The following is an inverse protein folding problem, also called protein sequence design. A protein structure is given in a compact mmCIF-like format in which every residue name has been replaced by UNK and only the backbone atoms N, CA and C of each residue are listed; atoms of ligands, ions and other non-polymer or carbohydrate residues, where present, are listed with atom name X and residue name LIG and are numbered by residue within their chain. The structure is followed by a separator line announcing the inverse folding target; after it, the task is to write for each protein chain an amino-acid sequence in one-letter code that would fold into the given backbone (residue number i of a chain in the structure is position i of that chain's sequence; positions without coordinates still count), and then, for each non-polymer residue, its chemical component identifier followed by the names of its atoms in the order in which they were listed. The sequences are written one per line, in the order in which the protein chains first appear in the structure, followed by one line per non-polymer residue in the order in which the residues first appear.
data_IF_799841782974
#
_entry.id   IF_799841782974
#
_cell.length_a   1.000
_cell.length_b   1.000
_cell.length_c   1.000
_cell.angle_alpha   90.00
_cell.angle_beta   90.00
_cell.angle_gamma   90.00
#
_symmetry.space_group_name_H-M   'P 1'
#
loop_
_entity.id
_entity.type
_entity.pdbx_description
1 polymer ?
#
# COMPACT_ATOMS: atom_id res chain seq x y z
N UNK A 1 15.77 -9.45 -3.10
CA UNK A 1 15.61 -7.92 -2.70
C UNK A 1 14.28 -7.64 -3.19
N UNK A 2 12.99 -7.04 -2.51
CA UNK A 2 12.14 -6.42 -3.10
C UNK A 2 12.50 -5.43 -4.28
N UNK A 3 11.52 -5.48 -4.96
CA UNK A 3 11.84 -4.59 -6.04
C UNK A 3 11.52 -3.01 -5.68
N UNK A 4 12.50 -2.51 -5.78
CA UNK A 4 11.84 -0.64 -5.96
C UNK A 4 10.47 -0.72 -5.92
N UNK A 5 10.24 -1.05 -7.12
CA UNK A 5 8.66 -0.85 -7.31
C UNK A 5 7.30 -1.24 -6.54
N UNK A 6 8.13 -2.26 -5.98
CA UNK A 6 7.35 -2.75 -4.55
C UNK A 6 6.92 -1.89 -3.58
N UNK A 7 8.23 -1.37 -3.22
CA UNK A 7 8.07 -0.60 -1.99
C UNK A 7 7.46 0.99 -2.14
N UNK A 8 7.78 1.44 -3.38
CA UNK A 8 6.64 2.99 -4.19
C UNK A 8 5.45 2.41 -4.11
N UNK A 9 4.90 0.93 -4.65
CA UNK A 9 3.48 0.61 -4.48
C UNK A 9 2.75 1.14 -3.42
N UNK A 10 3.61 0.11 -2.65
CA UNK A 10 3.21 0.17 -1.26
C UNK A 10 2.96 1.57 -0.49
N UNK A 11 4.27 2.31 -0.53
CA UNK A 11 3.96 3.84 -0.10
C UNK A 11 2.55 4.62 -0.94
N UNK A 12 2.45 4.58 -2.35
CA UNK A 12 1.50 5.13 -3.07
C UNK A 12 0.16 4.15 -2.28
N UNK A 13 -0.09 3.15 -2.00
CA UNK A 13 -1.49 2.58 -1.42
C UNK A 13 -1.52 3.15 -0.19
N UNK A 14 -0.59 2.99 0.95
CA UNK A 14 -0.77 4.48 2.27
C UNK A 14 -1.41 5.73 2.06
N UNK A 15 -0.89 6.22 1.65
CA UNK A 15 -1.44 7.72 0.80
C UNK A 15 -2.87 7.86 0.49
N UNK A 16 -3.01 6.85 -0.50
CA UNK A 16 -4.86 7.10 -0.60
C UNK A 16 -5.48 6.49 0.61
N UNK A 17 -5.15 5.56 1.06
CA UNK A 17 -5.66 4.72 2.46
C UNK A 17 -6.15 6.24 3.54
N UNK A 18 -4.95 6.75 3.71
CA UNK A 18 -5.02 8.03 4.47
C UNK A 18 -5.96 8.94 3.92
N UNK A 19 -5.40 9.42 2.92
CA UNK A 19 -6.45 10.47 2.06
C UNK A 19 -8.21 10.22 2.25
N UNK A 20 -8.17 8.62 1.93
CA UNK A 20 -9.87 8.24 1.94
C UNK A 20 -10.33 8.61 3.24
N UNK A 21 -9.27 8.24 3.97
CA UNK A 21 -9.99 7.94 5.80
C UNK A 21 -10.24 9.53 6.34
N UNK A 22 -9.39 10.60 6.05
CA UNK A 22 -9.52 12.17 6.23
C UNK A 22 -10.78 12.53 5.11
N UNK A 23 -11.42 11.92 4.14
CA UNK A 23 -12.42 11.83 3.59
C UNK A 23 -13.99 11.67 4.31
N UNK A 24 -13.84 10.85 4.88
CA UNK A 24 -14.86 10.38 5.22
C UNK A 24 -16.17 10.97 5.92
N UNK A 25 -15.60 12.23 6.77
CA UNK A 25 -16.36 13.12 6.80
C UNK A 25 -17.46 13.48 5.62
N UNK A 26 -16.78 13.61 5.21
CA UNK A 26 -17.17 14.71 3.35
C UNK A 26 -18.26 13.45 3.03
N UNK A 27 -18.33 12.34 3.02
CA UNK A 27 -18.64 11.55 2.22
C UNK A 27 -19.71 11.04 3.20
N UNK A 28 -20.08 10.94 4.41
CA UNK A 28 -20.75 10.12 5.41
C UNK A 28 -21.95 11.30 5.01
N UNK A 29 -23.18 10.29 4.99
CA UNK A 29 -24.26 11.03 4.32
C UNK A 29 -24.68 11.09 2.92
N UNK A 30 -23.72 10.82 2.06
CA UNK A 30 -23.71 11.16 0.80
C UNK A 30 -24.79 9.66 0.35
N UNK A 31 -26.19 9.32 -0.67
CA UNK A 31 -26.07 7.76 -1.10
C UNK A 31 -25.02 7.34 -1.73
N UNK A 32 -24.98 5.90 -1.49
CA UNK A 32 -24.19 4.50 -1.68
C UNK A 32 -24.50 4.76 -3.04
N UNK A 33 -23.40 5.17 -4.49
CA UNK A 33 -23.47 4.86 -5.48
C UNK A 33 -23.58 3.44 -6.15
N UNK A 34 -23.03 2.17 -5.33
CA UNK A 34 -23.34 1.10 -5.93
C UNK A 34 -23.55 0.02 -4.26
N UNK A 35 -24.16 -0.98 -4.60
CA UNK A 35 -23.99 -2.10 -4.04
C UNK A 35 -23.47 -3.35 -4.41
N UNK A 36 -22.35 -4.05 -3.62
CA UNK A 36 -21.82 -5.04 -4.43
C UNK A 36 -21.54 -6.00 -3.16
N UNK A 37 -21.61 -7.19 -3.49
CA UNK A 37 -21.53 -8.40 -2.76
C UNK A 37 -20.24 -9.42 -2.98
N UNK A 38 -19.52 -9.59 -1.49
CA UNK A 38 -18.07 -10.58 -2.03
C UNK A 38 -18.74 -11.73 -2.08
N UNK A 39 -20.08 -12.28 -1.04
CA UNK A 39 -20.59 -13.68 -1.95
C UNK A 39 -20.59 -14.40 -3.33
N UNK A 40 -20.23 -13.26 -3.97
CA UNK A 40 -20.37 -13.20 -5.64
C UNK A 40 -19.27 -14.24 -6.25
N UNK A 41 -17.74 -13.72 -5.16
CA UNK A 41 -16.41 -13.40 -5.71
C UNK A 41 -16.08 -15.53 -5.79
N UNK A 42 -16.48 -16.16 -5.42
CA UNK A 42 -16.49 -18.04 -5.25
C UNK A 42 -16.99 -18.57 -6.35
N UNK A 43 -18.30 -17.54 -6.77
CA UNK A 43 -18.53 -17.84 -8.18
C UNK A 43 -18.14 -17.47 -9.68
N UNK A 44 -17.12 -16.46 -9.37
CA UNK A 44 -16.33 -16.05 -10.60
C UNK A 44 -15.59 -16.92 -10.98
N UNK A 45 -15.21 -17.43 -12.23
CA UNK A 45 -14.00 -18.29 -13.06
C UNK A 45 -12.35 -17.39 -12.91
N UNK A 46 -11.61 -18.73 -12.33
CA UNK A 46 -10.58 -18.43 -12.17
C UNK A 46 -10.24 -19.08 -10.93
N UNK A 47 -8.81 -19.51 -10.76
CA UNK A 47 -8.57 -20.27 -9.62
C UNK A 47 -8.18 -19.51 -8.58
N UNK A 48 -7.43 -17.88 -8.67
CA UNK A 48 -7.19 -17.44 -8.21
C UNK A 48 -7.55 -16.32 -7.69
N UNK A 49 -7.18 -15.38 -6.60
CA UNK A 49 -8.07 -14.10 -6.48
C UNK A 49 -7.69 -13.04 -7.84
N UNK A 50 -6.94 -12.91 -8.01
CA UNK A 50 -5.95 -12.41 -8.93
C UNK A 50 -6.52 -12.75 -10.27
N UNK A 51 -6.97 -13.77 -10.68
CA UNK A 51 -7.17 -14.26 -11.72
C UNK A 51 -9.12 -13.90 -11.94
N UNK A 52 -9.65 -14.20 -10.57
CA UNK A 52 -11.38 -14.08 -10.52
C UNK A 52 -11.22 -12.38 -10.57
N UNK A 53 -10.71 -11.56 -10.44
CA UNK A 53 -10.43 -10.00 -10.14
C UNK A 53 -9.95 -9.38 -11.32
N UNK A 54 -9.28 -10.20 -12.26
CA UNK A 54 -9.26 -9.96 -13.85
C UNK A 54 -10.33 -10.32 -14.26
N UNK A 55 -11.06 -11.44 -14.59
CA UNK A 55 -12.15 -11.52 -14.80
C UNK A 55 -13.57 -10.45 -14.60
N UNK A 56 -13.53 -9.81 -13.09
CA UNK A 56 -14.41 -8.71 -13.18
C UNK A 56 -14.05 -7.39 -13.57
N UNK A 57 -12.71 -7.50 -13.36
CA UNK A 57 -12.46 -6.07 -14.82
C UNK A 57 -12.51 -6.05 -15.94
N UNK A 58 -12.59 -7.79 -16.50
CA UNK A 58 -13.08 -7.39 -18.02
C UNK A 58 -14.86 -7.52 -18.27
N UNK A 59 -15.62 -7.46 -17.17
CA UNK A 59 -17.00 -7.27 -16.94
C UNK A 59 -17.49 -5.75 -17.32
N UNK A 60 -16.23 -4.57 -16.79
CA UNK A 60 -16.43 -3.34 -16.56
C UNK A 60 -15.79 -2.40 -17.32
N UNK A 61 -14.60 -3.27 -18.32
CA UNK A 61 -13.86 -2.70 -19.06
C UNK A 61 -14.59 -1.21 -20.15
N UNK A 62 -14.36 -0.62 -20.22
CA UNK A 62 -14.81 0.48 -21.60
C UNK A 62 -14.35 1.80 -20.77
N UNK A 63 -15.31 2.49 -21.37
CA UNK A 63 -15.11 4.39 -21.53
C UNK A 63 -16.03 4.60 -20.63
N UNK A 64 -15.94 5.30 -18.80
CA UNK A 64 -16.24 5.70 -17.77
C UNK A 64 -17.08 7.21 -18.42
N UNK A 65 -18.12 8.13 -19.13
CA UNK A 65 -17.97 9.96 -18.71
C UNK A 65 -18.05 10.04 -17.44
N UNK A 66 -17.54 10.78 -17.08
CA UNK A 66 -17.12 11.86 -15.90
C UNK A 66 -17.76 13.27 -16.21
N UNK A 67 -18.81 13.33 -15.56
CA UNK A 67 -19.24 14.98 -15.52
C UNK A 67 -18.28 16.34 -15.05
N UNK A 68 -17.78 17.33 -16.08
CA UNK A 68 -16.24 18.21 -15.52
C UNK A 68 -15.33 17.42 -15.45
N UNK A 69 -14.90 16.52 -15.88
CA UNK A 69 -13.87 15.66 -15.98
C UNK A 69 -13.46 15.00 -17.47
N UNK A 70 -14.15 14.52 -17.99
CA UNK A 70 -14.28 13.78 -19.09
C UNK A 70 -14.37 12.21 -19.41
N UNK A 71 -14.24 11.70 -20.20
CA UNK A 71 -13.87 10.46 -20.36
C UNK A 71 -12.55 9.69 -19.69
N UNK A 72 -12.99 8.75 -18.70
CA UNK A 72 -12.31 7.64 -18.64
C UNK A 72 -11.92 6.55 -18.92
N UNK A 73 -10.78 5.49 -19.39
CA UNK A 73 -10.72 4.46 -19.42
C UNK A 73 -10.32 3.30 -18.69
N UNK A 74 -10.87 2.34 -18.57
CA UNK A 74 -11.05 0.89 -17.98
C UNK A 74 -10.61 0.29 -18.86
N UNK A 75 -8.98 0.43 -19.22
CA UNK A 75 -8.80 -0.77 -19.88
C UNK A 75 -7.53 -2.04 -19.72
N UNK A 76 -6.90 -2.46 -20.55
CA UNK A 76 -6.19 -3.76 -19.58
C UNK A 76 -4.65 -3.58 -19.25
N UNK A 77 -4.55 -2.22 -19.55
CA UNK A 77 -3.56 -1.27 -18.44
C UNK A 77 -3.76 -1.14 -17.47
N UNK A 78 -5.16 -0.67 -17.36
CA UNK A 78 -5.69 0.02 -15.66
C UNK A 78 -5.44 -1.59 -15.27
N UNK A 79 -6.04 -2.59 -15.62
CA UNK A 79 -6.58 -4.10 -14.91
C UNK A 79 -5.06 -4.72 -14.40
N UNK A 80 -4.21 -4.57 -15.16
CA UNK A 80 -3.01 -4.99 -15.17
C UNK A 80 -1.97 -3.89 -13.84
N UNK A 81 -2.33 -2.49 -13.88
CA UNK A 81 -1.88 -1.35 -12.71
C UNK A 81 -2.30 -1.99 -11.42
N UNK A 82 -3.56 -1.88 -11.65
CA UNK A 82 -4.50 -2.23 -10.22
C UNK A 82 -3.93 -3.17 -9.28
N UNK A 83 -3.71 -4.83 -10.47
CA UNK A 83 -3.73 -5.86 -9.44
C UNK A 83 -2.07 -6.18 -9.06
N UNK A 84 -1.18 -5.34 -9.76
CA UNK A 84 0.08 -5.20 -9.57
C UNK A 84 0.29 -4.34 -7.97
N UNK A 85 -0.75 -3.67 -7.62
CA UNK A 85 -0.75 -3.13 -6.14
C UNK A 85 -1.62 -4.24 -5.09
N UNK A 86 -1.59 -5.39 -5.73
CA UNK A 86 -2.29 -6.84 -4.84
C UNK A 86 -3.75 -6.50 -5.06
N UNK A 87 -4.59 -7.37 -4.90
CA UNK A 87 -5.58 -7.70 -4.95
C UNK A 87 -6.43 -8.64 -3.41
N UNK A 88 -6.75 -8.54 -2.61
CA UNK A 88 -7.57 -9.01 -1.84
C UNK A 88 -9.18 -9.28 -1.74
N UNK A 89 -9.77 -9.77 -1.16
CA UNK A 89 -11.29 -10.20 -1.26
C UNK A 89 -12.31 -9.26 -1.21
N UNK A 90 -11.75 -7.63 -0.32
CA UNK A 90 -12.41 -6.70 -0.36
C UNK A 90 -12.38 -6.01 -1.44
N UNK A 91 -11.26 -5.84 -1.86
CA UNK A 91 -10.40 -5.03 -3.24
C UNK A 91 -11.63 -5.73 -4.18
N UNK A 92 -11.46 -6.60 -4.82
CA UNK A 92 -12.07 -7.93 -5.31
C UNK A 92 -13.84 -7.53 -5.20
N UNK A 93 -14.00 -7.30 -4.35
CA UNK A 93 -15.82 -7.84 -4.28
C UNK A 93 -16.14 -5.93 -4.89
N UNK A 94 -15.76 -4.80 -4.76
CA UNK A 94 -15.92 -3.65 -4.98
C UNK A 94 -15.42 -3.68 -6.32
N UNK A 95 -15.09 -4.20 -7.51
CA UNK A 95 -14.70 -4.09 -8.57
C UNK A 95 -15.49 -3.69 -9.31
N UNK A 96 -16.80 -4.02 -9.48
CA UNK A 96 -18.04 -4.00 -9.86
C UNK A 96 -18.22 -2.62 -9.39
N UNK A 97 -18.68 -2.07 -8.58
CA UNK A 97 -18.84 -0.39 -8.13
C UNK A 97 -17.67 0.80 -8.78
N UNK A 98 -16.79 0.14 -9.29
CA UNK A 98 -15.32 1.36 -9.94
C UNK A 98 -16.22 1.73 -11.05
N UNK A 99 -16.96 1.62 -11.89
CA UNK A 99 -17.36 2.66 -12.81
C UNK A 99 -18.42 4.05 -12.42
N UNK A 100 -19.30 3.40 -11.34
CA UNK A 100 -20.01 4.53 -10.44
C UNK A 100 -19.03 5.51 -9.46
N UNK A 101 -18.02 4.57 -9.07
CA UNK A 101 -17.21 5.38 -7.96
C UNK A 101 -16.61 6.53 -8.80
N UNK A 102 -16.08 6.52 -10.23
CA UNK A 102 -15.70 6.95 -11.27
C UNK A 102 -16.45 8.29 -11.66
N UNK A 103 -17.73 7.95 -12.22
CA UNK A 103 -19.12 8.73 -12.67
C UNK A 103 -19.24 9.54 -11.59
N UNK A 104 -19.70 9.27 -10.55
CA UNK A 104 -20.02 10.12 -9.40
C UNK A 104 -19.21 10.26 -8.02
N UNK A 105 -18.19 9.50 -8.21
CA UNK A 105 -17.84 9.99 -6.70
C UNK A 105 -16.64 11.38 -6.73
N UNK A 106 -17.02 11.92 -5.12
CA UNK A 106 -16.08 13.06 -5.32
C UNK A 106 -14.84 13.54 -4.87
N UNK A 107 -14.22 14.30 -5.95
CA UNK A 107 -13.51 14.38 -5.79
C UNK A 107 -12.47 14.99 -4.73
N UNK A 108 -11.34 13.67 -4.02
CA UNK A 108 -11.28 13.89 -2.37
C UNK A 108 -9.38 14.49 -2.61
N UNK A 109 -8.60 13.85 -3.66
CA UNK A 109 -7.20 14.57 -3.84
C UNK A 109 -7.02 14.73 -5.20
N UNK A 110 -6.29 15.45 -5.31
CA UNK A 110 -5.30 16.01 -6.62
C UNK A 110 -3.99 16.39 -6.45
N UNK A 111 -3.20 15.64 -7.19
CA UNK A 111 -1.86 15.79 -7.14
C UNK A 111 -1.06 16.10 -8.87
N UNK A 112 -0.48 17.19 -8.80
CA UNK A 112 -0.39 17.80 -10.20
C UNK A 112 1.35 16.67 -10.10
N UNK A 113 1.50 16.59 -11.50
CA UNK A 113 2.59 15.52 -11.61
C UNK A 113 2.75 14.55 -10.78
N UNK A 114 2.07 13.99 -10.98
CA UNK A 114 1.48 12.16 -10.38
C UNK A 114 2.93 11.64 -10.12
N UNK A 115 3.19 11.61 -9.21
CA UNK A 115 4.60 10.59 -8.58
C UNK A 115 5.80 11.40 -9.66
N UNK A 116 6.16 12.76 -9.55
CA UNK A 116 7.20 13.48 -10.69
C UNK A 116 6.93 12.89 -12.43
N UNK A 117 5.61 12.73 -12.64
CA UNK A 117 5.48 12.06 -14.16
C UNK A 117 4.61 13.25 -14.52
N UNK A 118 4.53 13.47 -16.00
CA UNK A 118 4.15 14.68 -17.07
C UNK A 118 2.51 14.28 -17.37
N UNK A 119 2.19 13.96 -16.12
CA UNK A 119 0.89 13.52 -15.72
C UNK A 119 0.31 14.18 -14.66
N UNK A 120 -0.81 14.40 -14.26
CA UNK A 120 -1.39 14.99 -13.28
C UNK A 120 -2.31 13.85 -12.46
N UNK A 121 -2.56 13.47 -10.99
CA UNK A 121 -3.84 12.39 -10.41
C UNK A 121 -4.34 12.41 -9.77
N UNK A 122 -5.80 12.08 -10.23
CA UNK A 122 -7.01 12.71 -9.46
C UNK A 122 -7.65 11.23 -8.35
N UNK A 123 -7.81 11.38 -7.49
CA UNK A 123 -8.71 10.34 -6.90
C UNK A 123 -10.32 10.84 -6.43
N UNK A 124 -11.12 9.98 -6.58
CA UNK A 124 -12.25 9.77 -6.76
C UNK A 124 -13.07 9.06 -5.78
N UNK A 125 -13.65 9.31 -4.95
CA UNK A 125 -14.37 8.19 -3.77
C UNK A 125 -15.75 9.05 -3.13
N UNK A 126 -16.25 7.40 -3.04
CA UNK A 126 -17.73 7.35 -2.88
C UNK A 126 -17.89 6.14 -1.67
N UNK A 127 -19.11 6.67 -1.13
CA UNK A 127 -19.70 5.50 -0.32
C UNK A 127 -20.01 4.32 -1.66
N UNK A 128 -19.99 3.04 -1.02
CA UNK A 128 -20.73 1.57 -1.44
C UNK A 128 -21.51 1.03 -0.37
N UNK A 129 -22.58 0.28 -0.86
CA UNK A 129 -22.98 -0.62 0.20
C UNK A 129 -22.14 -2.33 -0.38
N UNK A 130 -21.63 -3.06 0.51
CA UNK A 130 -21.02 -3.84 0.39
C UNK A 130 -21.43 -5.03 1.95
N UNK A 131 -22.15 -6.09 1.02
CA UNK A 131 -22.59 -7.26 2.07
C UNK A 131 -23.79 -6.26 2.64
N UNK A 132 -24.33 -5.47 2.75
CA UNK A 132 -24.90 -4.63 3.41
C UNK A 132 -24.39 -3.64 4.22
N UNK A 133 -23.60 -3.73 4.59
CA UNK A 133 -22.58 -2.79 5.34
C UNK A 133 -22.24 -1.41 4.73
N UNK A 134 -21.80 -0.23 5.04
CA UNK A 134 -21.13 1.11 4.31
C UNK A 134 -19.46 0.79 3.67
N UNK A 135 -18.77 0.30 2.90
CA UNK A 135 -17.25 0.76 2.51
C UNK A 135 -17.25 1.92 1.60
N UNK A 136 -15.71 2.40 1.96
CA UNK A 136 -16.06 3.95 1.37
C UNK A 136 -14.75 3.35 -0.23
N UNK A 137 -15.02 3.27 -1.31
CA UNK A 137 -14.11 3.34 -2.38
C UNK A 137 -13.27 4.57 -2.96
N UNK A 138 -11.87 4.55 -2.90
CA UNK A 138 -11.15 5.35 -3.96
C UNK A 138 -10.58 5.24 -5.21
N UNK A 139 -10.89 5.60 -5.81
CA UNK A 139 -10.19 5.54 -7.17
C UNK A 139 -9.38 6.36 -7.68
N UNK A 140 -8.29 6.05 -8.38
CA UNK A 140 -7.14 7.13 -8.90
C UNK A 140 -7.20 7.22 -10.41
N UNK A 141 -6.97 8.32 -10.82
CA UNK A 141 -6.84 8.28 -12.18
C UNK A 141 -6.26 9.02 -12.63
N UNK A 142 -5.32 8.67 -14.05
CA UNK A 142 -4.19 9.47 -14.39
C UNK A 142 -4.46 10.04 -15.32
N UNK A 143 -4.62 11.33 -15.32
CA UNK A 143 -5.01 12.18 -16.60
C UNK A 143 -3.95 12.60 -17.89
N UNK A 144 -4.19 12.08 -18.78
CA UNK A 144 -3.51 11.26 -19.79
C UNK A 144 -4.71 11.61 -21.16
N UNK A 145 -4.15 11.13 -22.45
CA UNK A 145 -4.83 11.73 -23.76
C UNK A 145 -6.19 11.13 -23.80
N UNK A 146 -6.41 9.65 -22.47
CA UNK A 146 -7.36 8.95 -22.53
C UNK A 146 -8.20 8.54 -20.84
N UNK A 147 -7.51 9.55 -20.33
CA UNK A 147 -7.37 9.57 -18.97
C UNK A 147 -8.01 8.12 -17.90
N UNK A 148 -6.59 7.66 -17.60
CA UNK A 148 -6.95 6.55 -17.29
C UNK A 148 -7.36 6.16 -15.85
N UNK A 149 -7.98 5.33 -15.52
CA UNK A 149 -8.37 4.26 -13.94
C UNK A 149 -6.97 3.52 -14.27
N UNK A 150 -6.16 3.75 -12.82
CA UNK A 150 -5.15 3.40 -12.31
C UNK A 150 -5.42 2.14 -11.09
N UNK A 151 -5.68 2.61 -10.11
CA UNK A 151 -5.24 2.05 -8.37
C UNK A 151 -7.23 2.09 -7.95
N UNK A 152 -7.27 1.09 -7.26
CA UNK A 152 -8.75 1.49 -6.26
C UNK A 152 -7.95 0.95 -4.67
N UNK A 153 -8.69 1.54 -3.94
CA UNK A 153 -8.51 1.08 -2.46
C UNK A 153 -9.96 1.12 -1.58
N UNK A 154 -10.31 0.49 -0.78
CA UNK A 154 -11.24 0.36 0.11
C UNK A 154 -11.25 0.43 1.88
N UNK A 155 -12.04 0.80 2.30
CA UNK A 155 -12.07 0.97 3.66
C UNK A 155 -13.37 0.99 4.42
N UNK A 156 -13.56 0.37 5.49
CA UNK A 156 -14.83 0.67 6.69
C UNK A 156 -15.22 1.98 6.58
N UNK A 157 -16.57 1.68 7.33
CA UNK A 157 -16.82 2.93 8.09
C UNK A 157 -16.35 3.45 9.14
N UNK A 158 -15.09 2.80 9.36
CA UNK A 158 -13.84 3.03 10.61
C UNK A 158 -12.75 3.87 9.93
N UNK A 159 -12.74 3.77 8.87
CA UNK A 159 -11.50 3.65 8.34
C UNK A 159 -10.34 2.80 8.26
N UNK A 160 -10.67 1.60 8.72
CA UNK A 160 -9.48 0.47 8.95
C UNK A 160 -9.59 -0.68 6.89
N UNK A 161 -8.85 -0.30 7.09
CA UNK A 161 -8.62 -1.61 5.62
C UNK A 161 -9.09 -2.93 6.10
N UNK A 162 -10.27 -3.14 4.95
CA UNK A 162 -11.06 -4.25 4.88
C UNK A 162 -10.13 -5.38 4.67
N UNK A 163 -10.09 -6.06 5.41
CA UNK A 163 -9.84 -8.16 5.90
C UNK A 163 -10.67 -8.84 5.45
N UNK A 164 -11.07 -9.20 4.59
CA UNK A 164 -11.76 -10.49 4.12
C UNK A 164 -10.66 -11.86 4.53
N UNK A 165 -11.21 -12.59 5.03
CA UNK A 165 -10.64 -14.06 4.61
C UNK A 165 -11.55 -15.02 4.27
N UNK A 166 -11.02 -15.93 3.65
CA UNK A 166 -12.05 -17.38 3.61
C UNK A 166 -11.72 -18.16 4.67
N UNK A 167 -12.80 -18.21 5.42
CA UNK A 167 -12.46 -19.29 6.69
C UNK A 167 -11.29 -18.83 7.76
N UNK A 168 -11.01 -18.11 8.30
CA UNK A 168 -10.00 -18.17 9.49
C UNK A 168 -8.74 -18.57 9.32
N UNK A 169 -7.75 -17.72 8.61
CA UNK A 169 -6.75 -17.46 8.90
C UNK A 169 -5.98 -16.35 7.40
N UNK A 170 -6.16 -15.30 7.44
CA UNK A 170 -4.96 -13.85 7.11
C UNK A 170 -4.64 -13.65 5.57
N UNK A 171 -4.66 -12.75 4.71
CA UNK A 171 -4.78 -11.51 4.69
C UNK A 171 -4.05 -10.56 3.65
N UNK A 172 -4.97 -9.42 2.92
CA UNK A 172 -5.67 -9.40 2.16
C UNK A 172 -5.46 -8.16 1.30
N UNK A 173 -6.40 -7.29 1.34
CA UNK A 173 -5.55 -5.48 0.52
C UNK A 173 -4.65 -5.20 0.56
N UNK A 174 -3.99 -4.13 -0.31
CA UNK A 174 -2.76 -3.80 -0.51
C UNK A 174 -1.81 -3.29 0.64
N UNK A 175 -2.58 -3.04 1.56
CA UNK A 175 -1.87 -2.31 3.00
C UNK A 175 -1.21 -3.47 3.89
N UNK A 176 -2.39 -4.85 3.90
CA UNK A 176 -2.60 -5.60 5.04
C UNK A 176 -1.78 -6.97 4.57
N UNK A 177 -1.20 -6.90 3.53
CA UNK A 177 -0.42 -8.40 2.91
C UNK A 177 0.74 -8.65 3.34
N UNK A 178 0.58 -7.86 4.88
CA UNK A 178 2.41 -8.19 5.11
C UNK A 178 2.23 -7.89 6.86
N UNK A 179 1.99 -8.44 7.41
CA UNK A 179 2.01 -8.62 9.22
C UNK A 179 2.27 -9.77 10.21
N UNK A 180 3.21 -10.35 10.64
CA UNK A 180 3.79 -11.19 11.26
C UNK A 180 4.61 -10.91 11.74
N UNK A 181 5.31 -10.92 13.36
CA UNK A 181 4.71 -11.26 14.45
C UNK A 181 4.67 -10.23 15.55
N UNK A 182 4.29 -9.59 16.31
CA UNK A 182 4.63 -9.46 17.81
C UNK A 182 3.09 -8.52 18.78
N UNK A 183 2.65 -9.51 19.22
CA UNK A 183 1.88 -9.18 20.13
C UNK A 183 1.29 -10.70 20.75
N UNK A 184 2.19 -11.54 21.83
CA UNK A 184 1.35 -12.81 22.45
C UNK A 184 0.98 -11.63 24.13
N UNK A 185 0.00 -12.29 24.47
CA UNK A 185 -0.54 -11.43 26.27
C UNK A 185 -1.12 -13.22 26.51
N UNK A 186 -0.55 -13.79 26.95
CA UNK A 186 -0.92 -14.31 28.80
C UNK A 186 -1.99 -15.46 28.29
N UNK A 187 -1.52 -16.81 28.88
CA UNK A 187 -2.21 -17.40 29.98
C UNK A 187 -0.98 -18.54 30.21
N UNK A 188 -0.22 -18.61 31.09
CA UNK A 188 -0.18 -19.77 32.13
C UNK A 188 0.10 -21.23 31.66
N UNK A 189 1.44 -21.25 32.42
CA UNK A 189 1.42 -22.38 33.31
C UNK A 189 2.68 -22.41 34.78
N UNK A 190 2.20 -22.96 35.74
CA UNK A 190 3.19 -22.20 36.97
C UNK A 190 3.89 -23.26 37.36
N UNK A 191 4.79 -22.91 38.35
CA UNK A 191 5.99 -23.59 39.19
C UNK A 191 7.50 -23.12 38.51
N UNK A 192 8.49 -22.65 38.83
CA UNK A 192 9.02 -22.97 40.07
C UNK A 192 9.74 -21.10 40.37
N UNK A 193 9.45 -20.86 41.79
CA UNK A 193 10.94 -20.44 42.10
C UNK A 193 11.41 -19.33 42.01
N UNK A 194 11.82 -18.06 42.09
CA UNK A 194 12.58 -16.89 42.26
C UNK A 194 13.96 -17.12 42.74
N UNK A 195 15.23 -16.93 41.95
CA UNK A 195 16.36 -16.99 42.76
C UNK A 195 16.99 -15.50 42.62
N UNK A 196 17.55 -15.47 43.70
CA UNK A 196 17.62 -13.83 44.25
C UNK A 196 18.60 -13.47 43.58
N UNK A 197 18.65 -11.45 43.55
CA UNK A 197 20.10 -10.99 43.46
C UNK A 197 21.30 -11.00 44.87
N UNK A 198 22.05 -11.26 43.72
CA UNK A 198 23.52 -11.40 44.42
C UNK A 198 24.27 -13.08 44.05
N UNK A 199 25.31 -13.23 43.11
CA UNK A 199 26.31 -12.96 43.00
C UNK A 199 27.75 -13.31 41.86
N UNK A 200 28.44 -12.56 42.12
CA UNK A 200 29.72 -11.93 41.13
C UNK A 200 30.50 -13.56 40.97
N UNK A 201 30.88 -13.52 40.01
CA UNK A 201 32.09 -14.07 39.54
C UNK A 201 33.33 -13.65 38.92
N UNK A 202 34.39 -13.10 39.27
CA UNK A 202 35.44 -12.19 39.27
C UNK A 202 36.33 -12.72 37.73
N UNK A 203 37.03 -11.89 37.41
CA UNK A 203 38.37 -12.55 36.30
C UNK A 203 39.36 -11.83 36.74
N UNK A 204 40.32 -12.22 37.53
CA UNK A 204 41.52 -11.38 37.60
C UNK A 204 43.13 -10.86 36.89
N UNK A 205 43.94 -10.05 37.40
CA UNK A 205 44.91 -10.03 37.64
C UNK A 205 45.46 -9.68 36.07
N UNK A 206 46.08 -8.99 35.38
CA UNK A 206 47.55 -8.40 35.75
C UNK A 206 48.56 -9.05 35.05
N UNK A 207 49.34 -8.64 33.63
CA UNK A 207 50.44 -8.68 33.90
C UNK A 207 51.20 -7.57 32.84
N UNK A 208 51.92 -6.62 33.68
CA UNK A 208 52.70 -5.04 32.92
C UNK A 208 53.90 -5.42 32.37
N UNK A 209 54.43 -3.60 31.39
CA UNK A 209 55.37 -3.33 31.08
C UNK A 209 55.96 -3.38 30.03
N UNK A 210 55.70 -2.12 29.11
CA UNK A 210 56.58 -1.01 28.73
C UNK A 210 57.92 -1.47 28.17
N UNK A 211 58.39 -1.01 27.01
CA UNK A 211 59.51 0.17 26.10
C UNK A 211 59.72 -0.30 25.00
N UNK A 212 59.56 0.79 23.91
CA UNK A 212 60.17 2.04 24.51
C UNK A 212 61.07 2.60 22.96
N UNK A 213 60.55 3.59 22.05
CA UNK A 213 61.83 4.40 21.19
C UNK A 213 61.74 4.05 19.71
N UNK A 214 61.14 5.28 19.04
CA UNK A 214 62.11 6.34 18.45
C UNK A 214 62.53 5.22 16.64
N UNK A 215 61.78 6.34 15.81
CA UNK A 215 62.18 6.23 14.15
C UNK A 215 60.86 7.06 13.15
N UNK A 216 60.78 8.12 13.25
CA UNK A 216 61.51 8.76 12.13
C UNK A 216 61.58 7.99 10.82
N UNK A 217 60.82 8.33 9.74
CA UNK A 217 60.76 8.90 8.15
C UNK A 217 59.48 9.34 7.49
N UNK A 218 59.49 10.44 6.87
CA UNK A 218 58.27 10.63 5.85
C UNK A 218 59.45 10.12 4.31
N UNK A 219 58.21 10.21 3.59
CA UNK A 219 58.67 10.77 2.03
C UNK A 219 57.96 11.70 1.44
N UNK A 220 58.35 12.75 0.59
CA UNK A 220 58.27 14.03 0.63
C UNK A 220 57.80 13.92 -1.10
N UNK A 221 57.48 14.97 -1.85
CA UNK A 221 57.29 16.21 -2.68
C UNK A 221 57.48 14.87 -4.39
N UNK A 222 56.86 15.31 -5.44
CA UNK A 222 56.70 15.26 -6.37
C UNK A 222 55.50 16.74 -7.07
N UNK A 223 56.19 17.46 -7.10
CA UNK A 223 55.49 18.72 -7.58
C UNK A 223 55.65 18.45 -9.18
N UNK A 224 54.49 18.64 -10.43
CA UNK A 224 54.24 19.55 -11.19
C UNK A 224 52.69 19.35 -11.76
N UNK A 225 52.17 20.44 -12.14
CA UNK A 225 52.50 21.53 -13.06
C UNK A 225 50.85 21.86 -14.22
N UNK A 226 50.89 23.02 -13.65
CA UNK A 226 49.85 23.48 -14.50
C UNK A 226 49.95 24.02 -15.78
N UNK A 227 47.94 23.65 -16.76
CA UNK A 227 47.62 24.65 -17.95
C UNK A 227 48.20 24.22 -19.16
N UNK A 228 47.20 24.35 -20.62
CA UNK A 228 45.94 25.00 -20.15
C UNK A 228 45.55 24.20 -21.61
N UNK A 229 44.44 23.98 -21.98
CA UNK A 229 43.53 24.25 -23.83
C UNK A 229 43.86 25.15 -24.48
N UNK A 230 44.01 25.22 -25.80
CA UNK A 230 42.40 25.26 -26.18
C UNK A 230 42.20 24.21 -26.95
#
# INVERSE_FOLDING_TARGET
APSVETAANKGETVQIVERLRESIPGLNGTEPVSTVSSKAIPFVEGRTMAEKARKMFEAIKGVVSRPGFGDIDINGRSVKDDLSHGVGGAKAAVIPAIPEVLRRGQQIDFQQNWKGRPYDGYVFAAPVTMDGETAYVAAVVKRTSKNRFYLHEVIDANGNVIKMTPGSRANPTSLATNGDAGTQSQASVEGTRPLNANDSIAQGAENVKNGGVAGFDTPGDAVAGAVNTP
#
